data_IF_505157693646
#
_entry.id   IF_505157693646
#
_cell.length_a   1.000
_cell.length_b   1.000
_cell.length_c   1.000
_cell.angle_alpha   90.00
_cell.angle_beta   90.00
_cell.angle_gamma   90.00
#
_symmetry.space_group_name_H-M   'P 1'
#
loop_
_entity.id
_entity.type
_entity.pdbx_description
1 polymer ?
#
# COMPACT_ATOMS: atom_id res chain seq x y z
N UNK A 1 -45.82 -18.72 -69.89
CA UNK A 1 -44.61 -18.06 -70.26
C UNK A 1 -43.81 -17.41 -69.35
N UNK A 2 -42.37 -17.71 -69.43
CA UNK A 2 -41.54 -18.43 -68.50
C UNK A 2 -40.48 -17.03 -67.77
N UNK A 3 -40.50 -17.29 -66.40
CA UNK A 3 -39.45 -16.36 -65.66
C UNK A 3 -37.92 -16.45 -65.90
N UNK A 4 -37.40 -15.61 -66.07
CA UNK A 4 -36.03 -16.38 -65.88
C UNK A 4 -35.13 -16.30 -64.76
N UNK A 5 -34.38 -16.69 -64.52
CA UNK A 5 -33.12 -17.01 -63.23
C UNK A 5 -32.53 -16.28 -62.77
N UNK A 6 -32.48 -16.04 -60.98
CA UNK A 6 -31.90 -15.62 -60.39
C UNK A 6 -30.56 -16.14 -60.28
N UNK A 7 -29.30 -15.21 -60.43
CA UNK A 7 -27.83 -15.48 -60.28
C UNK A 7 -27.65 -15.56 -58.66
N UNK A 8 -27.61 -16.69 -57.89
CA UNK A 8 -27.10 -16.52 -56.81
C UNK A 8 -25.54 -16.45 -56.33
N UNK A 9 -25.30 -15.06 -55.88
CA UNK A 9 -23.66 -14.24 -55.54
C UNK A 9 -23.72 -14.98 -54.47
N UNK A 10 -22.72 -15.90 -54.58
CA UNK A 10 -22.00 -15.90 -52.75
C UNK A 10 -21.54 -15.05 -52.48
N UNK A 11 -21.30 -14.05 -51.29
CA UNK A 11 -20.95 -13.13 -50.62
C UNK A 11 -19.70 -14.17 -49.82
N UNK A 12 -18.86 -14.39 -50.24
CA UNK A 12 -17.27 -14.61 -49.40
C UNK A 12 -17.32 -13.63 -47.88
N UNK A 13 -18.41 -14.68 -46.89
CA UNK A 13 -17.60 -13.73 -45.67
C UNK A 13 -16.17 -13.93 -45.75
N UNK A 14 -15.84 -12.77 -44.94
CA UNK A 14 -13.97 -12.63 -44.73
C UNK A 14 -14.17 -13.51 -43.29
N UNK A 15 -13.31 -14.45 -43.01
CA UNK A 15 -13.12 -15.29 -41.95
C UNK A 15 -12.08 -14.28 -40.61
N UNK A 16 -12.78 -13.86 -39.68
CA UNK A 16 -11.61 -13.10 -38.67
C UNK A 16 -10.07 -13.89 -38.62
N UNK A 17 -9.32 -13.56 -39.38
CA UNK A 17 -8.21 -13.54 -39.05
C UNK A 17 -7.80 -13.19 -37.69
N UNK A 18 -7.39 -13.83 -36.83
CA UNK A 18 -7.07 -13.37 -35.48
C UNK A 18 -5.88 -12.56 -35.39
N UNK A 19 -5.82 -11.52 -34.94
CA UNK A 19 -5.21 -10.87 -34.40
C UNK A 19 -4.26 -11.13 -32.88
N UNK A 20 -2.88 -12.64 -33.37
CA UNK A 20 -2.22 -12.77 -32.35
C UNK A 20 -1.67 -11.52 -32.70
N UNK A 21 -1.65 -10.60 -31.18
CA UNK A 21 -0.69 -9.66 -30.98
C UNK A 21 0.35 -10.71 -30.61
N UNK A 22 1.59 -10.11 -30.89
CA UNK A 22 2.40 -10.57 -30.99
C UNK A 22 3.26 -10.14 -29.48
N UNK A 23 3.16 -11.03 -28.49
CA UNK A 23 3.40 -10.51 -27.22
C UNK A 23 5.10 -10.91 -27.06
N UNK A 24 5.62 -9.54 -26.47
CA UNK A 24 6.93 -9.90 -27.00
C UNK A 24 7.85 -10.83 -26.24
N UNK A 25 9.27 -11.18 -26.07
CA UNK A 25 9.62 -12.41 -26.02
C UNK A 25 9.97 -11.72 -23.79
N UNK A 26 9.81 -12.77 -23.65
CA UNK A 26 10.00 -12.87 -22.02
C UNK A 26 11.21 -12.09 -22.10
N UNK A 27 11.51 -11.26 -21.00
CA UNK A 27 12.55 -10.90 -20.36
C UNK A 27 13.10 -11.50 -19.57
N UNK A 28 14.75 -11.67 -18.87
CA UNK A 28 15.23 -12.07 -17.90
C UNK A 28 16.04 -11.44 -16.96
N UNK A 29 15.41 -10.84 -15.76
CA UNK A 29 16.64 -9.95 -15.14
C UNK A 29 17.07 -10.65 -13.94
N UNK A 30 18.28 -9.90 -13.73
CA UNK A 30 19.12 -10.48 -12.56
C UNK A 30 19.00 -9.54 -11.28
N UNK A 31 18.29 -10.06 -10.65
CA UNK A 31 18.65 -9.11 -9.31
C UNK A 31 18.98 -9.73 -8.09
N UNK A 32 20.19 -9.85 -7.78
CA UNK A 32 20.64 -9.85 -6.41
C UNK A 32 21.27 -11.18 -6.85
N UNK A 33 21.75 -11.93 -8.13
CA UNK A 33 22.12 -12.79 -8.49
C UNK A 33 20.93 -13.90 -8.77
N UNK A 34 19.88 -13.46 -8.57
CA UNK A 34 18.50 -14.54 -9.02
C UNK A 34 18.22 -14.08 -10.52
N UNK A 35 18.16 -15.30 -11.18
CA UNK A 35 17.02 -14.58 -12.41
C UNK A 35 15.96 -14.49 -12.01
N UNK A 36 14.89 -13.74 -12.24
CA UNK A 36 13.98 -13.58 -12.44
C UNK A 36 13.01 -13.37 -13.59
N UNK A 37 12.41 -14.46 -14.40
CA UNK A 37 11.48 -14.16 -15.44
C UNK A 37 10.53 -13.08 -15.69
N UNK A 38 10.74 -11.92 -16.45
CA UNK A 38 9.55 -11.32 -16.69
C UNK A 38 8.59 -11.67 -18.32
N UNK A 39 7.86 -12.04 -18.14
CA UNK A 39 6.55 -12.54 -19.25
C UNK A 39 6.47 -11.13 -19.63
N UNK A 40 5.64 -11.35 -20.67
CA UNK A 40 4.80 -9.90 -21.41
C UNK A 40 5.30 -8.70 -21.29
N UNK A 41 6.75 -8.27 -21.01
CA UNK A 41 7.40 -7.36 -20.60
C UNK A 41 6.53 -6.15 -20.90
N UNK A 42 6.01 -5.69 -22.12
CA UNK A 42 5.46 -4.90 -23.22
C UNK A 42 4.10 -4.73 -22.48
N UNK A 43 3.18 -5.41 -21.54
CA UNK A 43 1.89 -5.16 -21.47
C UNK A 43 2.00 -4.16 -21.04
N UNK A 44 0.83 -3.17 -21.14
CA UNK A 44 0.92 -1.76 -20.86
C UNK A 44 -0.18 -2.32 -19.09
N UNK A 45 0.36 -1.45 -18.79
CA UNK A 45 -0.02 -1.73 -16.94
C UNK A 45 -0.89 -0.41 -16.56
N UNK A 46 -0.20 0.51 -17.18
CA UNK A 46 -1.11 1.75 -17.06
C UNK A 46 -1.79 2.73 -18.36
N UNK A 47 -2.54 2.53 -18.36
CA UNK A 47 -3.60 3.03 -19.82
C UNK A 47 -3.20 4.06 -20.35
N UNK A 48 -3.64 4.99 -19.08
CA UNK A 48 -3.75 6.31 -19.15
C UNK A 48 -2.20 7.18 -19.84
N UNK A 49 -0.65 6.08 -19.10
CA UNK A 49 0.60 7.21 -19.02
C UNK A 49 1.24 5.77 -20.10
N UNK A 50 0.63 4.81 -20.74
CA UNK A 50 1.41 4.06 -21.02
C UNK A 50 2.38 2.95 -20.61
N UNK A 51 3.06 3.09 -19.66
CA UNK A 51 3.65 2.50 -18.77
C UNK A 51 3.51 0.78 -18.83
N UNK A 52 4.56 0.40 -18.76
CA UNK A 52 4.29 -1.37 -19.27
C UNK A 52 4.80 -2.02 -17.60
N UNK A 53 4.71 -2.93 -17.93
CA UNK A 53 4.83 -4.40 -16.90
C UNK A 53 6.57 -4.28 -16.77
N UNK A 54 7.23 -3.79 -17.77
CA UNK A 54 9.02 -3.61 -17.54
C UNK A 54 9.24 -2.45 -16.71
N UNK A 55 8.62 -1.80 -17.44
CA UNK A 55 8.60 -0.26 -16.70
C UNK A 55 8.27 0.05 -15.11
N UNK A 56 7.15 -0.83 -14.75
CA UNK A 56 7.38 -1.49 -13.29
C UNK A 56 7.65 -2.20 -12.33
N UNK A 57 9.00 -2.94 -13.11
CA UNK A 57 9.97 -3.73 -12.68
C UNK A 57 11.11 -3.17 -12.39
N UNK A 58 11.15 -1.84 -13.59
CA UNK A 58 12.45 -0.93 -13.65
C UNK A 58 12.18 0.34 -12.62
N UNK A 59 11.14 0.37 -12.18
CA UNK A 59 10.83 1.13 -10.94
C UNK A 59 10.64 0.74 -9.76
N UNK A 60 10.62 -1.06 -9.26
CA UNK A 60 10.63 -1.31 -8.46
C UNK A 60 12.04 -1.43 -8.25
N UNK A 61 13.18 -1.47 -9.26
CA UNK A 61 14.41 -1.91 -9.26
C UNK A 61 15.73 -0.61 -9.01
N UNK A 62 14.59 0.59 -9.28
CA UNK A 62 15.14 1.68 -9.23
C UNK A 62 15.06 1.77 -7.49
N UNK A 63 14.01 1.45 -6.76
CA UNK A 63 13.82 1.93 -5.62
C UNK A 63 14.00 0.84 -4.99
N UNK A 64 14.68 0.33 -4.87
CA UNK A 64 15.02 -1.60 -4.24
C UNK A 64 15.10 -1.35 -3.00
N UNK A 65 16.45 -0.42 -2.77
CA UNK A 65 16.20 -0.76 -0.98
C UNK A 65 15.45 0.02 -0.25
N UNK A 66 14.59 0.70 -0.52
CA UNK A 66 13.34 1.40 0.01
C UNK A 66 12.35 0.54 0.30
N UNK A 67 11.97 0.00 -0.99
CA UNK A 67 10.81 -0.92 -0.87
C UNK A 67 11.19 -2.04 -0.11
N UNK A 68 12.38 -2.95 -0.17
CA UNK A 68 12.72 -3.90 0.67
C UNK A 68 12.58 -3.76 1.88
N UNK A 69 12.98 -2.56 2.72
CA UNK A 69 13.42 -2.34 3.78
C UNK A 69 11.65 -2.23 4.42
N UNK A 70 10.82 -0.87 3.60
CA UNK A 70 9.65 -1.29 4.10
C UNK A 70 8.51 -2.69 4.26
N UNK A 71 8.64 -3.71 3.51
CA UNK A 71 8.26 -4.98 3.21
C UNK A 71 9.52 -5.71 4.51
N UNK A 72 10.31 -5.80 4.73
CA UNK A 72 11.26 -6.17 5.18
C UNK A 72 10.88 -7.51 6.27
N UNK A 73 10.61 -8.12 6.20
CA UNK A 73 10.23 -9.49 7.13
C UNK A 73 8.56 -9.35 7.71
N UNK A 74 7.90 -8.91 6.84
CA UNK A 74 6.68 -8.74 7.17
C UNK A 74 5.82 -9.69 5.77
N UNK A 75 4.68 -10.03 7.02
CA UNK A 75 4.08 -10.91 6.11
C UNK A 75 2.84 -9.90 5.13
N UNK A 76 2.60 -10.26 3.79
CA UNK A 76 2.33 -9.28 2.68
C UNK A 76 1.40 -9.35 1.80
N UNK A 77 0.15 -8.54 1.83
CA UNK A 77 -0.74 -8.77 0.58
C UNK A 77 -0.20 -8.23 -0.66
N UNK A 78 -0.25 -8.98 -1.31
CA UNK A 78 -0.22 -8.59 -2.89
C UNK A 78 -0.89 -8.14 -3.49
N UNK A 79 -1.62 -6.47 -3.71
CA UNK A 79 -2.85 -6.26 -4.84
C UNK A 79 -2.43 -6.49 -6.47
N UNK A 80 -2.42 -7.39 -7.38
CA UNK A 80 -2.25 -7.78 -8.14
C UNK A 80 -3.55 -7.41 -9.58
N UNK A 81 -2.98 -6.83 -10.66
CA UNK A 81 -3.50 -6.51 -11.68
C UNK A 81 -3.18 -7.22 -13.00
N UNK A 82 -3.66 -8.49 -12.99
CA UNK A 82 -3.43 -10.02 -14.17
C UNK A 82 -3.55 -8.99 -15.37
N UNK A 83 -4.45 -8.13 -15.85
CA UNK A 83 -4.77 -7.55 -17.27
C UNK A 83 -4.58 -5.61 -17.15
N UNK A 84 -3.58 -5.24 -15.99
CA UNK A 84 -3.08 -3.52 -15.90
C UNK A 84 -4.33 -2.90 -15.13
N UNK A 85 -3.98 -2.07 -14.77
CA UNK A 85 -5.06 -1.03 -13.27
C UNK A 85 -6.10 -0.42 -13.74
N UNK A 86 -6.10 -0.72 -15.52
CA UNK A 86 -8.16 -0.78 -15.54
C UNK A 86 -8.62 -1.92 -15.42
N UNK A 87 -7.84 -2.78 -14.89
CA UNK A 87 -8.70 -4.15 -14.82
C UNK A 87 -9.67 -4.66 -13.61
N UNK A 88 -9.25 -5.91 -13.17
CA UNK A 88 -10.31 -6.57 -12.12
C UNK A 88 -8.78 -6.23 -10.76
N UNK A 89 -8.84 -6.51 -9.70
CA UNK A 89 -7.65 -6.14 -8.66
C UNK A 89 -7.86 -7.09 -8.27
N UNK A 90 -7.21 -7.99 -7.60
CA UNK A 90 -7.12 -9.69 -7.35
C UNK A 90 -6.45 -9.17 -5.55
N UNK A 91 -7.03 -8.96 -4.52
CA UNK A 91 -6.15 -9.34 -3.47
C UNK A 91 -5.62 -10.88 -2.93
N UNK A 92 -4.41 -11.03 -3.58
CA UNK A 92 -3.92 -12.35 -3.31
C UNK A 92 -2.66 -12.60 -1.65
N UNK A 93 -3.22 -13.17 -1.10
CA UNK A 93 -3.08 -13.01 0.51
C UNK A 93 -1.66 -14.78 0.74
N UNK A 94 -2.13 -15.63 -0.07
CA UNK A 94 -1.22 -16.90 -0.66
C UNK A 94 -0.55 -16.59 -1.73
N UNK A 95 1.02 -17.20 -0.89
CA UNK A 95 2.03 -17.56 -2.11
C UNK A 95 1.60 -18.84 -2.76
N UNK A 96 1.42 -18.34 -4.09
CA UNK A 96 1.20 -20.18 -5.24
C UNK A 96 1.96 -21.06 -5.04
N UNK A 97 1.54 -22.54 -5.34
CA UNK A 97 2.37 -23.60 -5.02
C UNK A 97 3.73 -23.44 -6.15
N UNK A 98 3.43 -23.08 -7.40
CA UNK A 98 4.76 -22.79 -8.26
C UNK A 98 5.79 -21.58 -8.32
N UNK A 99 5.86 -20.84 -6.76
CA UNK A 99 6.82 -20.23 -6.59
C UNK A 99 8.19 -20.84 -6.15
N UNK A 100 9.13 -19.61 -7.12
CA UNK A 100 10.68 -19.93 -6.77
C UNK A 100 10.80 -20.42 -5.70
N UNK A 101 11.71 -21.79 -5.12
CA UNK A 101 12.03 -22.22 -3.69
C UNK A 101 12.82 -21.54 -3.02
N UNK A 102 13.33 -20.38 -3.85
CA UNK A 102 14.26 -19.09 -2.61
C UNK A 102 13.21 -18.18 -2.33
N UNK A 103 12.05 -18.32 -2.38
CA UNK A 103 10.74 -16.90 -2.09
C UNK A 103 10.76 -17.28 -0.85
N UNK A 104 10.63 -16.71 -0.12
CA UNK A 104 10.39 -16.89 1.40
C UNK A 104 8.92 -16.71 1.78
N UNK A 105 8.12 -17.24 2.79
CA UNK A 105 6.77 -17.12 3.32
C UNK A 105 6.69 -17.07 4.89
N UNK A 106 5.33 -16.60 5.25
CA UNK A 106 5.45 -16.72 6.53
C UNK A 106 4.02 -17.00 6.59
N UNK A 107 3.66 -17.78 7.77
CA UNK A 107 2.30 -18.36 8.28
C UNK A 107 1.75 -17.94 8.79
N UNK A 108 0.63 -16.99 8.29
CA UNK A 108 -0.51 -15.86 8.92
C UNK A 108 -1.54 -17.01 10.01
N UNK A 109 -1.77 -16.63 11.06
CA UNK A 109 -3.56 -17.20 10.97
C UNK A 109 -4.69 -16.09 11.14
N UNK A 110 -6.06 -16.59 10.73
CA UNK A 110 -6.97 -15.42 10.56
C UNK A 110 -7.98 -16.55 11.44
N UNK A 111 -8.18 -15.66 12.38
CA UNK A 111 -8.89 -15.97 13.49
C UNK A 111 -10.71 -16.01 13.27
N UNK A 112 -11.02 -15.03 12.40
CA UNK A 112 -12.44 -14.75 12.00
C UNK A 112 -12.59 -16.28 11.26
N UNK A 113 -12.12 -16.50 10.09
CA UNK A 113 -12.18 -17.57 9.55
C UNK A 113 -11.69 -18.97 9.69
N UNK A 114 -11.08 -19.07 10.70
CA UNK A 114 -10.43 -20.52 11.43
C UNK A 114 -9.30 -20.96 10.49
N UNK A 115 -8.85 -20.26 9.37
CA UNK A 115 -7.40 -20.85 8.30
C UNK A 115 -6.35 -19.73 8.50
N UNK A 116 -5.23 -20.31 8.27
CA UNK A 116 -4.37 -20.20 7.86
C UNK A 116 -3.66 -19.85 6.41
N UNK A 117 -2.69 -18.65 6.10
CA UNK A 117 -2.23 -18.48 4.88
C UNK A 117 -0.81 -18.07 4.83
N UNK A 118 0.07 -18.65 4.01
CA UNK A 118 1.63 -18.69 3.70
C UNK A 118 1.60 -17.48 3.46
N UNK A 119 2.05 -15.85 3.68
CA UNK A 119 2.00 -15.13 2.97
C UNK A 119 3.69 -14.33 2.48
N UNK A 120 3.41 -13.71 1.42
CA UNK A 120 4.43 -13.29 0.77
C UNK A 120 5.50 -12.41 2.06
N UNK A 121 6.74 -12.71 2.04
CA UNK A 121 7.49 -12.18 3.17
C UNK A 121 9.11 -12.02 2.44
N UNK A 122 8.92 -10.43 2.27
CA UNK A 122 9.72 -10.03 1.78
C UNK A 122 10.88 -9.94 2.18
N UNK A 123 12.50 -10.57 1.74
CA UNK A 123 13.77 -10.23 2.36
C UNK A 123 14.75 -10.04 1.95
N UNK A 124 14.42 -9.45 -0.08
CA UNK A 124 15.95 -9.07 -0.59
C UNK A 124 14.71 -8.82 -1.97
N UNK A 125 15.24 -8.27 -3.06
CA UNK A 125 14.97 -6.93 -4.08
C UNK A 125 14.08 -8.38 -5.06
N UNK A 126 14.82 -9.67 -5.38
CA UNK A 126 13.93 -10.48 -6.54
C UNK A 126 12.69 -10.90 -6.14
N UNK A 127 12.30 -10.72 -4.48
CA UNK A 127 10.84 -11.12 -4.23
C UNK A 127 9.87 -10.33 -4.46
N UNK A 128 10.40 -9.05 -4.38
CA UNK A 128 9.80 -7.99 -5.18
C UNK A 128 9.22 -7.83 -6.60
N UNK A 129 10.42 -8.15 -7.27
CA UNK A 129 10.70 -8.28 -9.19
C UNK A 129 9.78 -9.52 -9.34
N UNK A 130 9.83 -10.67 -8.36
CA UNK A 130 8.95 -11.56 -8.85
C UNK A 130 7.58 -11.78 -8.37
N UNK A 131 6.78 -10.79 -7.56
CA UNK A 131 5.75 -10.00 -7.59
C UNK A 131 5.17 -9.85 -8.60
N UNK A 132 6.24 -8.66 -9.19
CA UNK A 132 6.04 -8.51 -10.14
C UNK A 132 5.26 -8.70 -11.79
N UNK A 133 6.44 -10.07 -11.75
CA UNK A 133 6.20 -10.85 -12.72
C UNK A 133 4.71 -11.45 -12.05
N UNK A 134 4.20 -11.69 -11.33
CA UNK A 134 2.88 -12.45 -10.75
C UNK A 134 1.39 -10.86 -10.91
N UNK A 135 1.77 -9.84 -11.95
CA UNK A 135 1.16 -8.86 -11.74
C UNK A 135 0.17 -8.22 -10.67
N UNK A 136 2.08 -7.82 -9.13
CA UNK A 136 1.38 -7.42 -8.59
C UNK A 136 1.89 -5.82 -8.96
N UNK A 137 0.96 -5.11 -8.50
CA UNK A 137 1.11 -3.68 -8.56
C UNK A 137 1.44 -2.87 -7.28
N UNK A 138 0.64 -3.16 -6.14
CA UNK A 138 0.68 -2.40 -4.29
C UNK A 138 1.10 -3.73 -3.93
N UNK A 139 1.58 -3.31 -2.68
CA UNK A 139 2.35 -3.90 -1.68
C UNK A 139 1.90 -3.52 -0.53
N UNK A 140 1.25 -4.92 0.02
CA UNK A 140 0.25 -4.31 1.48
C UNK A 140 0.76 -5.28 2.83
N UNK A 141 1.73 -4.67 3.56
CA UNK A 141 2.57 -5.25 4.57
C UNK A 141 1.44 -5.03 5.62
N UNK A 142 1.55 -6.21 6.61
CA UNK A 142 1.12 -6.21 8.07
C UNK A 142 2.21 -5.33 8.60
N UNK A 143 1.69 -4.76 9.74
CA UNK A 143 2.49 -4.03 10.99
C UNK A 143 2.80 -4.65 12.17
N UNK A 144 3.23 -5.98 11.84
CA UNK A 144 3.92 -6.96 12.30
C UNK A 144 5.14 -7.63 11.80
N UNK A 145 6.14 -8.58 11.90
CA UNK A 145 6.99 -8.88 11.39
C UNK A 145 7.18 -10.63 11.67
N UNK A 146 7.83 -11.03 11.18
CA UNK A 146 7.42 -12.76 10.78
C UNK A 146 8.22 -13.59 12.45
N UNK A 147 8.69 -12.30 13.29
CA UNK A 147 9.06 -13.38 14.19
C UNK A 147 8.14 -13.32 14.92
N UNK A 148 7.12 -12.61 15.44
CA UNK A 148 5.92 -12.18 16.36
C UNK A 148 4.83 -11.74 15.10
N UNK A 149 4.18 -12.43 14.64
CA UNK A 149 3.03 -11.66 13.75
C UNK A 149 1.96 -11.16 14.66
N UNK A 150 2.00 -11.52 15.87
CA UNK A 150 0.59 -10.81 16.28
C UNK A 150 0.96 -9.46 17.45
N UNK A 151 2.68 -9.58 16.97
CA UNK A 151 2.88 -7.92 17.87
C UNK A 151 3.48 -7.08 16.61
N UNK A 152 2.58 -6.03 16.92
CA UNK A 152 2.64 -4.75 15.88
C UNK A 152 4.15 -3.94 16.14
N UNK A 153 5.60 -4.39 15.24
CA UNK A 153 6.89 -3.36 15.74
C UNK A 153 6.31 -2.16 15.25
N UNK A 154 4.92 -1.42 14.46
CA UNK A 154 4.92 -0.18 13.41
C UNK A 154 3.76 0.21 13.99
N UNK A 155 3.43 1.20 14.39
CA UNK A 155 2.29 1.94 14.40
C UNK A 155 2.06 2.95 13.45
N UNK A 156 1.04 2.85 12.68
CA UNK A 156 0.15 3.69 11.32
C UNK A 156 -0.26 4.83 11.80
N UNK A 157 -0.24 5.94 11.63
CA UNK A 157 -1.24 6.94 11.33
C UNK A 157 -1.85 7.75 10.48
N UNK A 158 -2.94 7.24 9.63
CA UNK A 158 -3.71 7.41 8.29
C UNK A 158 -4.38 8.54 8.45
N UNK A 159 -3.64 9.19 7.81
CA UNK A 159 -4.52 10.98 7.41
C UNK A 159 -5.50 10.90 5.98
N UNK A 160 -6.66 10.17 6.51
CA UNK A 160 -7.69 9.86 5.18
C UNK A 160 -8.68 10.85 5.47
N UNK A 161 -8.46 11.67 4.18
CA UNK A 161 -9.81 12.80 3.96
C UNK A 161 -10.65 12.57 3.44
N UNK A 162 -11.98 13.12 4.03
CA UNK A 162 -13.13 12.58 3.11
C UNK A 162 -13.58 13.20 1.93
N UNK A 163 -14.43 13.10 0.94
CA UNK A 163 -14.64 13.53 -0.61
C UNK A 163 -14.32 15.19 -0.64
N UNK A 164 -15.03 16.10 0.99
CA UNK A 164 -14.66 16.93 -0.15
C UNK A 164 -13.32 17.70 1.10
N UNK A 165 -13.14 17.36 1.38
CA UNK A 165 -11.55 17.29 1.95
C UNK A 165 -10.51 17.40 1.42
N UNK A 166 -9.84 18.77 1.21
CA UNK A 166 -8.44 18.92 0.65
C UNK A 166 -7.41 18.74 1.29
N UNK A 167 -5.95 18.50 -0.15
CA UNK A 167 -5.16 18.30 0.97
C UNK A 167 -4.51 19.44 1.92
N UNK A 168 -4.89 20.51 1.37
CA UNK A 168 -4.33 21.74 2.71
C UNK A 168 -4.97 20.80 3.74
N UNK A 169 -5.94 20.77 4.21
CA UNK A 169 -6.19 20.24 5.24
C UNK A 169 -5.59 18.96 5.93
N UNK A 170 -5.16 18.00 4.92
CA UNK A 170 -4.04 17.09 5.58
C UNK A 170 -3.03 17.47 5.74
N UNK A 171 -2.80 18.72 5.04
CA UNK A 171 -1.31 19.65 5.56
C UNK A 171 -1.12 19.86 6.86
N UNK A 172 -2.39 20.74 7.33
CA UNK A 172 -2.84 21.55 8.75
C UNK A 172 -2.54 20.18 9.46
N UNK A 173 -3.51 19.25 9.46
CA UNK A 173 -3.48 17.80 10.38
C UNK A 173 -2.36 17.58 11.07
N UNK A 174 -1.90 16.84 9.40
CA UNK A 174 0.24 16.31 9.12
C UNK A 174 0.32 17.19 9.92
N UNK A 175 0.60 18.72 10.19
CA UNK A 175 1.61 19.60 11.27
C UNK A 175 1.17 19.27 12.84
N UNK A 176 -0.64 19.26 12.73
CA UNK A 176 -1.07 18.57 14.41
C UNK A 176 -0.20 17.76 14.88
N UNK A 177 -0.05 16.48 14.15
CA UNK A 177 0.25 15.04 14.16
C UNK A 177 2.03 15.22 14.94
N UNK A 178 2.40 16.25 13.85
CA UNK A 178 3.72 16.66 13.89
C UNK A 178 4.33 16.98 15.10
N UNK A 179 3.72 17.91 15.69
CA UNK A 179 3.42 18.89 17.05
C UNK A 179 3.79 17.43 18.14
N UNK A 180 2.25 16.91 18.03
CA UNK A 180 2.07 16.23 18.92
C UNK A 180 3.09 15.13 19.07
N UNK A 181 3.45 14.27 17.97
CA UNK A 181 4.56 13.54 18.00
C UNK A 181 5.91 13.93 18.86
N UNK A 182 6.31 15.03 18.37
CA UNK A 182 7.53 16.12 19.22
C UNK A 182 6.91 16.30 20.40
N UNK A 183 6.01 16.97 20.97
CA UNK A 183 5.65 16.73 22.17
C UNK A 183 6.00 15.49 22.73
N UNK A 184 5.24 14.48 22.88
CA UNK A 184 5.78 13.02 22.79
C UNK A 184 6.93 12.03 23.00
N UNK A 185 8.20 12.67 22.53
CA UNK A 185 9.36 12.60 21.71
C UNK A 185 9.10 11.10 21.03
N UNK A 186 8.55 11.58 19.71
CA UNK A 186 8.41 9.90 19.00
C UNK A 186 8.64 10.94 17.89
N UNK A 187 9.55 9.94 16.89
CA UNK A 187 10.45 10.14 15.38
C UNK A 187 9.02 9.45 14.55
N UNK A 188 8.34 10.64 13.72
CA UNK A 188 7.63 9.56 13.14
C UNK A 188 7.78 10.17 11.60
N UNK A 189 7.87 9.30 10.74
CA UNK A 189 7.83 9.02 9.49
C UNK A 189 7.30 9.51 8.23
N UNK A 190 7.04 10.65 7.80
CA UNK A 190 5.52 11.05 7.05
C UNK A 190 5.53 10.20 5.54
N UNK A 191 4.75 9.91 4.97
CA UNK A 191 4.89 9.61 4.23
C UNK A 191 3.24 9.74 2.74
N UNK A 192 3.31 10.42 1.64
CA UNK A 192 2.22 10.20 0.77
C UNK A 192 1.43 9.31 1.06
N UNK A 193 -0.03 9.02 0.62
CA UNK A 193 -1.05 7.52 0.25
C UNK A 193 -0.82 6.91 -0.66
N UNK A 194 0.01 7.82 -1.85
CA UNK A 194 -0.15 7.50 -3.19
C UNK A 194 -1.93 7.46 -3.28
N UNK A 195 -2.93 8.38 -3.12
CA UNK A 195 -3.84 8.98 -3.35
C UNK A 195 -4.20 10.02 -2.40
N UNK A 196 -5.02 10.70 -1.65
CA UNK A 196 -5.39 12.00 -1.40
C UNK A 196 -4.67 12.28 0.03
N UNK A 197 -4.40 11.41 0.72
CA UNK A 197 -4.42 11.04 2.00
C UNK A 197 -2.94 11.57 2.16
N UNK A 198 -2.33 10.71 3.92
CA UNK A 198 -0.69 11.01 3.86
C UNK A 198 -0.87 10.01 5.33
N UNK A 199 0.51 9.28 5.35
CA UNK A 199 0.52 8.24 6.32
C UNK A 199 1.87 8.81 7.03
N UNK A 200 1.70 8.38 8.33
CA UNK A 200 2.87 8.55 9.37
C UNK A 200 3.23 7.31 9.76
N UNK A 201 4.58 6.87 9.66
CA UNK A 201 4.74 5.68 10.57
C UNK A 201 5.13 6.13 11.38
N UNK A 202 5.33 5.30 12.51
CA UNK A 202 6.24 5.13 13.82
C UNK A 202 6.88 3.59 14.36
N UNK A 203 7.93 3.39 14.55
CA UNK A 203 8.40 2.36 15.20
C UNK A 203 8.46 2.51 16.51
N UNK A 204 7.15 1.20 17.01
CA UNK A 204 7.14 0.62 18.49
C UNK A 204 7.82 -0.63 19.01
N UNK A 205 8.34 -0.51 19.94
CA UNK A 205 8.71 -1.92 20.76
C UNK A 205 7.53 -2.86 20.49
N UNK A 206 7.41 -4.02 20.01
CA UNK A 206 6.34 -5.09 20.09
C UNK A 206 6.50 -5.92 21.52
N UNK A 207 5.96 -4.80 22.27
CA UNK A 207 5.45 -5.35 23.58
C UNK A 207 3.75 -5.52 23.50
N UNK A 208 3.20 -4.86 22.37
CA UNK A 208 1.62 -4.68 22.86
C UNK A 208 0.78 -5.20 21.87
N UNK A 209 -0.10 -6.46 21.71
CA UNK A 209 -0.50 -6.69 20.84
C UNK A 209 -1.60 -5.82 20.10
N UNK A 210 -2.35 -6.71 18.32
CA UNK A 210 -3.07 -5.83 17.95
C UNK A 210 -4.42 -4.51 18.50
N UNK A 211 -5.37 -5.14 19.46
CA UNK A 211 -5.96 -4.48 20.29
C UNK A 211 -5.57 -3.29 20.82
N UNK A 212 -4.24 -3.57 21.97
CA UNK A 212 -3.98 -2.62 22.62
C UNK A 212 -3.66 -1.36 21.89
N UNK A 213 -2.33 -1.69 20.32
CA UNK A 213 -1.82 -1.12 19.31
C UNK A 213 -3.47 0.00 19.13
N UNK A 214 -4.20 -0.55 18.59
CA UNK A 214 -5.34 0.17 17.67
C UNK A 214 -5.84 1.00 18.83
N UNK A 215 -5.88 0.62 20.59
CA UNK A 215 -6.43 1.40 21.46
C UNK A 215 -5.84 2.68 21.67
N UNK A 216 -4.47 2.53 21.47
CA UNK A 216 -3.29 3.55 21.72
C UNK A 216 -3.46 4.41 20.64
N UNK A 217 -3.74 3.75 19.36
CA UNK A 217 -4.03 4.82 17.91
C UNK A 217 -5.27 5.82 17.82
N UNK A 218 -6.12 4.99 18.81
CA UNK A 218 -7.42 5.72 18.86
C UNK A 218 -7.40 7.34 19.69
N UNK A 219 -6.57 6.87 20.88
CA UNK A 219 -6.33 7.97 22.30
C UNK A 219 -5.70 9.04 21.69
N UNK A 220 -4.56 8.36 20.58
CA UNK A 220 -3.82 9.74 19.46
C UNK A 220 -4.70 10.26 19.00
N UNK A 221 -5.83 9.62 18.22
CA UNK A 221 -6.68 10.31 17.11
C UNK A 221 -7.69 10.80 17.89
N UNK A 222 -8.03 10.95 19.13
CA UNK A 222 -9.07 11.71 19.79
C UNK A 222 -8.26 12.77 20.25
N UNK A 223 -7.16 13.06 20.47
CA UNK A 223 -5.84 14.33 20.76
C UNK A 223 -5.65 15.27 19.53
N UNK A 224 -5.75 14.51 18.37
CA UNK A 224 -5.99 14.81 17.15
C UNK A 224 -6.53 16.08 17.06
N UNK A 225 -7.93 15.11 17.38
CA UNK A 225 -9.11 15.77 17.09
C UNK A 225 -9.97 16.70 18.11
N UNK A 226 -9.25 16.67 19.50
CA UNK A 226 -9.32 18.43 20.08
C UNK A 226 -8.95 19.28 20.05
N UNK A 227 -7.20 19.16 19.27
CA UNK A 227 -6.63 20.26 18.50
C UNK A 227 -7.07 20.55 17.30
N UNK A 228 -7.61 19.79 16.83
CA UNK A 228 -8.13 20.56 15.65
C UNK A 228 -10.07 19.93 15.02
N UNK A 229 -10.68 20.43 16.22
CA UNK A 229 -12.25 19.96 16.08
C UNK A 229 -13.49 20.13 15.26
N UNK A 230 -12.51 21.37 14.04
CA UNK A 230 -13.58 21.69 12.96
C UNK A 230 -13.26 21.50 11.93
N UNK A 231 -12.12 20.08 11.22
CA UNK A 231 -11.72 19.43 10.68
C UNK A 231 -11.29 18.33 10.36
N UNK A 232 -11.02 17.80 11.82
CA UNK A 232 -10.73 16.39 12.11
C UNK A 232 -11.73 15.76 12.86
N UNK A 233 -11.89 14.21 12.20
CA UNK A 233 -13.04 13.29 12.83
C UNK A 233 -12.30 11.75 13.35
N UNK A 234 -13.07 11.33 14.41
CA UNK A 234 -12.47 10.08 15.03
C UNK A 234 -14.00 9.04 14.56
N UNK A 235 -15.30 9.40 14.25
CA UNK A 235 -16.09 8.51 14.21
C UNK A 235 -16.23 7.23 13.46
N UNK A 236 -16.48 6.28 13.77
CA UNK A 236 -16.07 5.38 13.11
C UNK A 236 -17.33 4.84 11.96
N UNK A 237 -18.65 5.75 12.07
CA UNK A 237 -19.35 5.28 10.97
C UNK A 237 -19.00 6.26 9.46
N UNK A 238 -18.47 5.79 8.73
CA UNK A 238 -18.13 6.99 7.04
C UNK A 238 -19.67 7.49 7.07
N UNK A 239 -20.83 7.07 6.84
CA UNK A 239 -22.08 7.61 6.74
C UNK A 239 -22.75 9.25 7.61
N UNK A 240 -21.51 8.77 8.87
CA UNK A 240 -22.07 10.37 9.51
C UNK A 240 -20.66 10.78 9.87
N UNK A 241 -19.62 10.92 8.94
CA UNK A 241 -18.73 11.67 9.00
C UNK A 241 -19.04 13.12 8.28
N UNK A 242 -18.90 14.14 8.60
CA UNK A 242 -18.67 15.34 7.95
C UNK A 242 -17.87 15.24 6.16
N UNK A 243 -18.84 15.47 5.34
CA UNK A 243 -17.48 15.31 3.48
C UNK A 243 -16.73 15.92 4.03
N UNK A 244 -16.61 17.18 4.41
CA UNK A 244 -15.11 18.29 4.54
C UNK A 244 -14.38 17.79 5.60
N UNK A 245 -14.40 17.10 6.95
CA UNK A 245 -13.24 16.83 7.61
C UNK A 245 -12.23 15.69 6.84
N UNK A 246 -11.38 15.51 7.94
CA UNK A 246 -9.87 14.38 8.45
C UNK A 246 -10.58 13.26 8.86
N UNK A 247 -10.94 12.17 8.69
CA UNK A 247 -10.59 11.00 9.45
C UNK A 247 -8.87 10.32 9.44
N UNK A 248 -8.73 10.56 10.94
CA UNK A 248 -7.66 9.83 11.95
C UNK A 248 -8.06 8.29 12.10
N UNK A 249 -7.37 7.34 10.81
CA UNK A 249 -8.08 6.17 10.27
C UNK A 249 -7.17 5.16 11.73
N UNK A 250 -7.40 5.35 12.53
CA UNK A 250 -6.87 4.18 13.59
C UNK A 250 -7.26 3.10 13.58
N UNK A 251 -7.92 2.65 12.59
CA UNK A 251 -8.24 1.45 12.22
C UNK A 251 -7.48 0.59 11.60
N UNK A 252 -6.54 0.97 10.70
CA UNK A 252 -4.87 0.70 10.60
C UNK A 252 -4.36 -0.31 10.89
N UNK A 253 -4.48 -0.15 12.38
CA UNK A 253 -3.77 -1.12 13.10
C UNK A 253 -4.52 -1.88 13.51
N UNK A 254 -5.99 -2.13 13.82
CA UNK A 254 -6.58 -3.56 13.94
C UNK A 254 -5.18 -5.08 12.93
N UNK A 255 -5.91 -5.95 13.74
CA UNK A 255 -5.67 -7.16 13.10
C UNK A 255 -6.03 -7.40 11.71
N UNK A 256 -4.81 -7.90 10.75
CA UNK A 256 -5.38 -8.05 9.19
C UNK A 256 -6.10 -6.83 8.58
N UNK A 257 -5.86 -5.34 9.57
CA UNK A 257 -5.23 -4.22 8.33
C UNK A 257 -4.32 -4.05 7.85
N UNK A 258 -4.51 -3.99 6.51
CA UNK A 258 -3.12 -3.45 5.92
C UNK A 258 -3.02 -2.03 4.77
N UNK A 259 -2.11 -1.37 4.86
CA UNK A 259 -1.81 -0.17 3.66
C UNK A 259 -1.22 -0.36 2.54
N UNK A 260 -0.94 0.60 2.30
CA UNK A 260 0.26 0.39 0.57
C UNK A 260 1.48 0.94 1.73
N UNK A 261 2.76 0.17 1.40
CA UNK A 261 3.96 0.74 1.92
C UNK A 261 4.34 1.89 1.03
N UNK A 262 5.48 2.27 1.73
CA UNK A 262 6.33 3.16 1.36
C UNK A 262 6.98 2.75 -0.11
N UNK A 263 6.77 3.29 -0.71
CA UNK A 263 7.52 2.79 -2.15
C UNK A 263 6.68 2.03 -3.12
N UNK A 264 5.41 1.67 -2.46
CA UNK A 264 4.37 1.22 -3.06
C UNK A 264 3.82 1.62 -4.52
N UNK A 265 3.69 1.03 -5.77
CA UNK A 265 3.12 2.04 -6.69
C UNK A 265 1.57 1.80 -5.89
N UNK A 266 0.50 2.67 -6.88
CA UNK A 266 -0.92 2.63 -6.57
C UNK A 266 -1.59 2.07 -7.67
N UNK A 267 -2.42 1.39 -7.79
CA UNK A 267 -2.88 0.91 -9.53
C UNK A 267 -4.01 1.95 -9.82
N UNK A 268 -3.96 2.85 -9.53
CA UNK A 268 -4.59 3.96 -10.26
C UNK A 268 -4.56 4.28 -11.64
N UNK A 269 -4.91 5.17 -12.19
CA UNK A 269 -4.81 6.28 -14.02
C UNK A 269 -3.68 6.83 -13.76
N UNK A 270 -2.85 7.55 -12.77
CA UNK A 270 -1.89 8.19 -12.63
C UNK A 270 -0.80 7.24 -11.75
N UNK A 271 -0.19 6.04 -12.10
CA UNK A 271 0.27 5.55 -11.49
C UNK A 271 1.48 5.68 -9.93
N UNK A 272 0.49 7.10 -9.30
CA UNK A 272 1.17 7.54 -8.38
C UNK A 272 1.94 6.35 -7.27
N UNK A 273 2.59 7.27 -6.26
CA UNK A 273 3.71 5.87 -5.53
C UNK A 273 3.18 6.34 -4.06
N UNK A 274 2.93 5.61 -3.05
CA UNK A 274 3.23 5.68 -1.66
C UNK A 274 4.41 6.62 -1.28
N UNK A 275 4.71 8.23 -1.32
CA UNK A 275 6.60 7.95 -1.42
C UNK A 275 6.69 9.12 0.11
N UNK A 276 7.82 8.04 0.46
CA UNK A 276 8.31 8.93 1.80
C UNK A 276 8.79 10.31 1.69
N UNK A 277 8.50 11.54 2.36
CA UNK A 277 8.80 12.82 2.68
C UNK A 277 9.36 13.27 3.89
N UNK A 278 9.94 14.41 4.08
CA UNK A 278 10.40 14.76 5.36
C UNK A 278 9.20 16.10 5.72
N UNK A 279 9.08 16.45 7.16
CA UNK A 279 8.14 17.00 7.38
C UNK A 279 8.46 18.55 6.48
N UNK A 280 9.92 18.84 6.32
CA UNK A 280 9.93 20.52 6.01
C UNK A 280 9.76 20.47 4.50
N UNK A 281 9.33 19.62 3.95
CA UNK A 281 8.48 19.67 2.51
C UNK A 281 6.59 19.42 2.06
N UNK A 282 6.42 18.88 3.36
CA UNK A 282 4.72 19.26 3.53
C UNK A 282 4.54 20.33 3.27
N UNK A 283 4.75 21.30 3.44
CA UNK A 283 4.23 22.17 2.88
C UNK A 283 4.45 22.85 1.47
N UNK A 284 4.66 22.23 0.60
CA UNK A 284 5.13 22.37 -0.84
C UNK A 284 4.47 20.99 -1.94
N UNK A 285 4.31 19.82 -0.75
CA UNK A 285 3.61 18.35 -1.67
C UNK A 285 2.57 18.75 -2.36
N UNK A 286 2.89 18.12 -2.93
CA UNK A 286 1.73 17.50 -4.38
C UNK A 286 2.19 15.95 -3.94
N UNK A 287 0.46 14.91 -3.75
CA UNK A 287 0.50 13.77 -4.12
C UNK A 287 0.82 13.45 -5.23
N UNK A 288 0.19 14.27 -6.29
CA UNK A 288 0.00 13.66 -7.35
C UNK A 288 1.26 13.88 -8.25
N UNK A 289 2.79 14.24 -7.92
CA UNK A 289 4.08 14.98 -8.57
C UNK A 289 4.77 13.63 -8.32
N UNK A 290 4.04 12.49 -6.78
CA UNK A 290 4.79 11.52 -7.18
C UNK A 290 4.21 10.32 -7.33
N UNK A 291 4.63 9.97 -8.74
CA UNK A 291 4.22 8.98 -10.10
C UNK A 291 5.47 7.52 -10.09
N UNK A 292 5.07 7.09 -10.63
CA UNK A 292 6.36 5.71 -11.30
C UNK A 292 7.62 6.59 -12.10
N UNK A 293 7.61 7.86 -13.39
CA UNK A 293 7.85 8.26 -13.59
C UNK A 293 9.11 9.28 -12.64
N UNK A 294 8.29 9.97 -11.74
CA UNK A 294 9.55 10.92 -10.54
C UNK A 294 9.82 10.47 -9.90
N UNK A 295 9.29 9.49 -9.17
CA UNK A 295 10.11 9.00 -7.62
C UNK A 295 11.37 8.15 -7.80
N UNK A 296 11.61 8.03 -9.27
CA UNK A 296 13.52 6.88 -9.47
C UNK A 296 14.29 8.04 -9.09
N UNK A 297 14.19 9.27 -9.94
CA UNK A 297 15.03 10.21 -9.93
C UNK A 297 14.97 10.82 -8.22
N UNK A 298 13.90 11.26 -7.97
CA UNK A 298 14.02 12.02 -6.35
C UNK A 298 14.60 10.49 -5.58
N UNK A 299 14.35 9.59 -5.46
CA UNK A 299 15.23 8.16 -4.93
C UNK A 299 16.47 8.37 -5.01
N UNK A 300 17.18 8.56 -6.15
CA UNK A 300 18.15 8.74 -6.41
C UNK A 300 19.11 9.67 -5.71
N UNK A 301 18.15 10.77 -5.60
CA UNK A 301 19.20 12.29 -5.29
C UNK A 301 19.09 12.54 -3.61
N UNK A 302 18.05 12.02 -3.03
CA UNK A 302 17.98 11.87 -1.42
C UNK A 302 17.78 10.63 -1.10
N UNK A 303 18.14 9.40 -1.26
CA UNK A 303 17.81 8.35 -1.10
C UNK A 303 16.38 7.85 -0.24
N UNK A 304 16.55 7.12 0.71
CA UNK A 304 15.57 6.41 1.40
C UNK A 304 15.42 7.39 2.31
N UNK A 305 14.41 8.07 2.63
CA UNK A 305 13.89 9.23 3.47
C UNK A 305 13.46 8.05 5.07
N UNK A 306 13.01 6.87 4.67
CA UNK A 306 12.65 6.20 6.10
C UNK A 306 13.52 5.12 6.49
N UNK A 307 15.18 5.42 5.92
CA UNK A 307 16.20 4.77 6.40
C UNK A 307 16.45 4.63 7.43
N UNK A 308 16.35 5.94 8.61
CA UNK A 308 16.43 5.53 9.46
C UNK A 308 15.16 5.28 10.60
N UNK A 309 14.19 4.61 10.60
CA UNK A 309 12.94 3.94 11.14
C UNK A 309 12.94 2.98 11.75
N UNK A 310 14.08 1.93 11.61
CA UNK A 310 14.59 1.25 12.95
C UNK A 310 15.47 1.92 14.14
N UNK A 311 16.02 2.86 13.60
CA UNK A 311 16.97 3.01 14.81
C UNK A 311 16.46 3.02 16.12
N UNK A 312 14.88 3.80 16.41
CA UNK A 312 14.29 3.76 17.61
C UNK A 312 13.02 3.30 17.49
N UNK A 313 12.55 2.07 18.28
CA UNK A 313 11.18 1.75 18.38
C UNK A 313 11.03 2.62 19.78
N UNK A 314 9.92 3.47 19.74
CA UNK A 314 8.89 3.97 21.35
C UNK A 314 8.07 3.38 21.94
N UNK A 315 7.86 3.21 23.00
CA UNK A 315 6.44 3.52 23.91
C UNK A 315 5.29 3.48 23.35
N UNK A 316 4.36 2.76 23.63
CA UNK A 316 3.31 3.17 23.17
C UNK A 316 2.28 3.39 24.83
N UNK A 317 2.86 3.16 26.02
CA UNK A 317 2.50 3.26 27.50
C UNK A 317 1.58 4.90 27.48
N UNK A 318 2.28 5.97 27.33
CA UNK A 318 1.46 6.81 27.66
C UNK A 318 0.36 7.24 26.70
N UNK A 319 0.33 6.70 25.83
CA UNK A 319 -0.86 6.51 24.80
C UNK A 319 -2.15 5.90 25.33
N UNK A 320 -1.61 4.51 26.01
CA UNK A 320 -2.80 3.30 27.01
C UNK A 320 -2.90 4.41 28.06
N UNK A 321 -2.11 5.01 28.52
CA UNK A 321 -2.59 6.01 29.84
C UNK A 321 -3.87 7.11 29.52
N UNK A 322 -3.70 7.65 28.20
CA UNK A 322 -4.27 8.01 27.54
C UNK A 322 -5.80 7.66 27.08
N UNK A 323 -5.56 6.30 26.56
CA UNK A 323 -7.00 5.79 26.57
C UNK A 323 -7.63 5.27 27.58
N UNK A 324 -7.10 5.19 28.70
CA UNK A 324 -7.72 4.86 30.24
C UNK A 324 -8.50 6.19 30.79
N UNK A 325 -8.10 7.22 30.41
CA UNK A 325 -8.53 8.79 30.68
C UNK A 325 -9.67 9.06 29.93
N UNK A 326 -9.45 8.39 28.84
CA UNK A 326 -10.85 9.15 27.84
C UNK A 326 -11.82 7.75 27.32
N UNK A 327 -11.90 6.21 28.63
CA UNK A 327 -12.47 5.51 28.24
C UNK A 327 -12.38 4.95 27.25
N UNK A 328 -11.00 4.61 26.21
CA UNK A 328 -11.05 3.89 25.50
C UNK A 328 -11.46 2.46 25.37
N UNK A 329 -12.42 1.95 25.22
CA UNK A 329 -12.56 0.04 25.23
C UNK A 329 -11.87 -0.56 24.93
N UNK A 330 -11.39 -1.49 24.39
CA UNK A 330 -10.87 -2.43 23.66
C UNK A 330 -11.53 -3.39 23.25
N UNK A 331 -11.23 -2.81 21.63
CA UNK A 331 -12.16 -3.15 20.43
C UNK A 331 -12.50 -4.88 20.81
N UNK A 332 -14.10 -5.39 20.98
CA UNK A 332 -14.22 -6.44 20.50
C UNK A 332 -13.76 -6.89 19.36
N UNK A 333 -12.55 -7.31 19.14
CA UNK A 333 -12.40 -8.32 17.50
C UNK A 333 -13.04 -9.06 16.73
N UNK A 334 -14.42 -9.67 17.86
CA UNK A 334 -15.52 -10.57 17.32
C UNK A 334 -16.43 -9.63 16.22
N UNK A 335 -16.46 -8.46 16.55
CA UNK A 335 -17.55 -7.88 15.83
C UNK A 335 -16.62 -6.58 14.97
N UNK A 336 -16.04 -8.03 13.77
CA UNK A 336 -15.98 -7.26 12.74
C UNK A 336 -17.03 -6.27 11.81
N UNK A 337 -15.60 -5.26 11.43
CA UNK A 337 -16.57 -4.60 10.01
C UNK A 337 -17.30 -5.03 8.87
#
# INVERSE_FOLDING_TARGET
MPAPDSCCACRVCPTKAGYRERMASPVELDVDGLPVRLSSPDRVYFAARGETKLDLANYYLAVGPGIVRALRERPCMMHRFPTGTSGEKVHQKRVPAGAPPWLETVRVHFPRYKRYADELCVTKLADVIWSVQMSTVEFHPWNSRRADTERPDEWRIDLDPMPECGFDTVRLVAGVVQELLAELGITGYPKTSGGRGLHVYVRIRPDWEFGLVRRAALAFAREVERRAPDVVTTTWWRKDRDPRTLFVDYNQNARDHTIASAYSVRGNAEATVSTPIRWDELADVDPRDFTIATVPARFAELGDLHEGIDDVAHSLETLLEWAERDGVEEPDESAGA
#
